data_IF_112099222820
#
_entry.id   IF_112099222820
#
_cell.length_a   1.000
_cell.length_b   1.000
_cell.length_c   1.000
_cell.angle_alpha   90.00
_cell.angle_beta   90.00
_cell.angle_gamma   90.00
#
_symmetry.space_group_name_H-M   'P 1'
#
loop_
_entity.id
_entity.type
_entity.pdbx_description
1 polymer ?
#
# COMPACT_ATOMS: atom_id res chain seq x y z
N UNK A 1 3.96 3.65 18.18
CA UNK A 1 4.05 5.07 18.24
C UNK A 1 4.44 6.07 17.78
N UNK A 2 5.35 5.91 17.24
CA UNK A 2 5.92 6.82 16.12
C UNK A 2 4.91 6.87 14.93
N UNK A 3 4.39 5.17 14.26
CA UNK A 3 3.54 5.42 13.22
C UNK A 3 2.00 5.78 13.32
N UNK A 4 1.62 5.71 14.18
CA UNK A 4 1.01 6.64 15.18
C UNK A 4 0.29 8.04 14.95
N UNK A 5 1.74 8.38 15.78
CA UNK A 5 2.06 9.78 15.74
C UNK A 5 2.02 10.30 14.01
N UNK A 6 2.08 9.90 12.92
CA UNK A 6 2.12 10.37 11.27
C UNK A 6 1.04 10.24 10.93
N UNK A 7 0.56 9.10 11.35
CA UNK A 7 -0.86 8.90 10.57
C UNK A 7 -1.75 9.91 11.12
N UNK A 8 -1.85 10.73 12.48
CA UNK A 8 -2.52 11.67 12.66
C UNK A 8 -2.06 13.35 12.29
N UNK A 9 -0.90 13.34 12.02
CA UNK A 9 0.13 14.65 11.45
C UNK A 9 1.29 14.33 10.93
N UNK A 10 1.20 14.19 9.63
CA UNK A 10 2.47 14.09 8.85
C UNK A 10 3.92 14.27 9.24
N UNK A 11 3.93 16.10 9.59
CA UNK A 11 5.18 16.43 9.97
C UNK A 11 5.72 15.74 11.52
N UNK A 12 4.82 14.82 12.15
CA UNK A 12 5.31 14.36 13.67
C UNK A 12 6.48 13.22 13.20
N UNK A 13 7.01 12.96 11.61
CA UNK A 13 8.12 12.00 11.43
C UNK A 13 9.44 13.18 12.12
N UNK A 14 9.87 14.50 11.73
CA UNK A 14 10.23 15.55 12.48
C UNK A 14 10.73 14.81 13.76
N UNK A 15 10.18 14.29 14.48
CA UNK A 15 10.37 13.69 15.43
C UNK A 15 10.98 12.58 16.06
N UNK A 16 10.64 11.55 14.74
CA UNK A 16 11.21 9.74 14.70
C UNK A 16 12.58 9.94 14.73
N UNK A 17 13.13 8.74 14.85
CA UNK A 17 14.10 8.80 14.98
C UNK A 17 15.09 8.73 13.42
N UNK A 18 16.58 8.28 13.87
CA UNK A 18 17.12 8.42 12.21
C UNK A 18 17.09 7.12 11.36
N UNK A 19 16.60 6.27 12.12
CA UNK A 19 16.04 4.75 11.48
C UNK A 19 14.55 4.72 11.06
N UNK A 20 13.73 6.00 11.78
CA UNK A 20 12.45 5.35 11.47
C UNK A 20 12.34 6.63 10.33
N UNK A 21 12.79 7.54 10.13
CA UNK A 21 13.15 8.80 8.94
C UNK A 21 13.76 7.99 7.80
N UNK A 22 14.52 6.86 8.26
CA UNK A 22 14.74 6.08 6.76
C UNK A 22 14.16 4.84 6.66
N UNK A 23 12.76 4.56 7.28
CA UNK A 23 11.90 3.32 6.72
C UNK A 23 11.08 4.27 5.68
N UNK A 24 11.26 3.53 4.41
CA UNK A 24 10.25 3.80 3.75
C UNK A 24 8.70 3.83 3.78
N UNK A 25 7.98 2.86 4.92
CA UNK A 25 6.90 3.06 5.17
C UNK A 25 6.16 4.23 6.25
N UNK A 26 7.24 4.04 7.11
CA UNK A 26 6.71 5.89 7.53
C UNK A 26 7.15 7.02 7.20
N UNK A 27 8.25 6.79 6.43
CA UNK A 27 8.10 8.23 5.52
C UNK A 27 7.05 8.26 4.64
N UNK A 28 6.46 6.99 4.00
CA UNK A 28 5.32 6.91 2.68
C UNK A 28 4.00 7.46 3.56
N UNK A 29 3.75 7.03 5.00
CA UNK A 29 2.37 7.28 5.85
C UNK A 29 2.59 8.96 6.10
N UNK A 30 3.74 9.36 6.31
CA UNK A 30 3.79 10.55 6.74
C UNK A 30 3.42 12.09 5.73
N UNK A 31 3.84 11.19 4.55
CA UNK A 31 4.09 11.99 3.35
C UNK A 31 2.66 12.04 2.70
N UNK A 32 1.68 10.92 2.45
CA UNK A 32 0.37 11.06 2.55
C UNK A 32 -0.57 11.80 3.44
N UNK A 33 -0.28 12.44 4.70
CA UNK A 33 -0.55 13.52 5.54
C UNK A 33 -0.24 14.65 5.18
N UNK A 34 0.88 14.90 4.67
CA UNK A 34 1.31 15.97 4.59
C UNK A 34 2.97 15.65 4.14
N UNK A 35 2.42 16.30 2.67
CA UNK A 35 3.20 16.37 1.29
C UNK A 35 4.83 16.93 1.98
N UNK A 36 4.79 17.50 2.80
CA UNK A 36 6.27 18.08 3.43
C UNK A 36 6.74 17.27 4.17
N UNK A 37 6.43 16.60 4.72
CA UNK A 37 6.97 15.84 5.31
C UNK A 37 8.14 14.88 5.10
N UNK A 38 7.80 14.68 3.99
CA UNK A 38 9.52 14.48 3.05
C UNK A 38 10.38 15.22 3.33
N UNK A 39 9.97 16.18 3.75
CA UNK A 39 11.62 17.31 3.88
C UNK A 39 12.42 17.00 4.98
N UNK A 40 11.71 15.96 6.14
CA UNK A 40 11.75 15.13 7.23
C UNK A 40 12.81 13.57 7.28
N UNK A 41 12.41 13.36 6.17
CA UNK A 41 13.12 11.96 5.50
C UNK A 41 14.63 11.88 5.63
N UNK A 42 14.85 10.67 5.65
CA UNK A 42 16.43 10.53 5.40
C UNK A 42 16.72 10.95 3.99
N UNK A 43 17.94 11.21 3.78
CA UNK A 43 18.54 12.09 2.65
C UNK A 43 18.42 10.86 1.36
N UNK A 44 18.31 9.37 1.47
CA UNK A 44 18.19 8.48 0.56
C UNK A 44 16.54 8.32 -0.31
N UNK A 45 16.06 8.56 0.75
CA UNK A 45 14.60 8.91 0.69
C UNK A 45 13.68 9.81 0.03
N UNK A 46 14.05 11.16 0.26
CA UNK A 46 13.64 12.41 -0.61
C UNK A 46 13.82 12.52 -1.57
N UNK A 47 14.71 11.77 -2.66
CA UNK A 47 14.46 11.54 -4.19
C UNK A 47 13.56 9.92 -4.54
N UNK A 48 12.99 9.72 -3.90
CA UNK A 48 12.73 8.03 -3.83
C UNK A 48 11.41 8.61 -4.85
N UNK A 49 11.43 8.05 -6.29
CA UNK A 49 9.80 8.70 -7.26
C UNK A 49 8.72 8.01 -6.38
N UNK A 50 8.61 6.81 -5.67
CA UNK A 50 7.57 6.37 -5.06
C UNK A 50 7.04 7.09 -3.91
N UNK A 51 7.73 7.79 -3.16
CA UNK A 51 7.36 8.95 -2.28
C UNK A 51 7.32 10.25 -2.49
N UNK A 52 7.28 10.54 -3.63
CA UNK A 52 7.15 11.48 -4.34
C UNK A 52 5.59 12.50 -3.96
N UNK A 53 5.13 13.46 -3.38
CA UNK A 53 4.09 14.08 -3.46
C UNK A 53 2.84 13.93 -4.74
N UNK A 54 3.53 13.83 -5.88
CA UNK A 54 2.62 13.44 -7.18
C UNK A 54 2.52 12.37 -7.34
N UNK A 55 3.00 11.21 -6.94
CA UNK A 55 2.28 9.77 -7.11
C UNK A 55 2.25 9.67 -5.70
N UNK A 56 1.76 10.75 -4.66
CA UNK A 56 0.86 9.77 -3.36
C UNK A 56 -0.50 10.48 -3.68
N UNK A 57 -1.03 10.83 -4.87
CA UNK A 57 -2.35 11.06 -5.18
C UNK A 57 -2.77 10.89 -6.65
N UNK A 58 -4.21 10.12 -7.07
CA UNK A 58 -5.05 9.28 -5.43
C UNK A 58 -5.02 8.17 -5.42
N UNK A 59 -3.91 7.95 -4.47
CA UNK A 59 -4.57 6.31 -3.89
C UNK A 59 -5.31 6.24 -2.98
N UNK A 60 -6.77 7.04 -3.61
CA UNK A 60 -8.02 6.86 -2.15
C UNK A 60 -8.14 6.13 -1.52
N UNK A 61 -7.77 5.14 -1.07
CA UNK A 61 -7.78 4.40 0.15
C UNK A 61 -7.26 4.27 1.51
N UNK A 62 -7.11 5.21 2.24
CA UNK A 62 -8.11 5.36 3.35
C UNK A 62 -8.01 6.64 4.13
N UNK A 63 -9.72 7.30 4.88
CA UNK A 63 -9.37 8.62 4.96
C UNK A 63 -8.16 9.18 5.80
N UNK A 64 -7.71 10.66 6.45
CA UNK A 64 -6.79 10.72 7.29
C UNK A 64 -7.10 9.71 8.28
N UNK A 65 -5.85 9.39 9.13
CA UNK A 65 -5.48 8.18 10.12
C UNK A 65 -5.47 7.27 9.77
N UNK A 66 -6.09 6.38 9.18
CA UNK A 66 -6.40 4.82 8.70
C UNK A 66 -5.12 4.17 8.94
N UNK A 67 -5.09 2.97 10.28
CA UNK A 67 -3.53 2.42 10.21
C UNK A 67 -3.87 1.10 9.11
N UNK A 68 -3.31 1.27 8.55
CA UNK A 68 -3.14 -0.07 6.82
C UNK A 68 -1.69 0.28 6.40
N UNK A 69 -0.82 -0.61 6.25
CA UNK A 69 0.63 -0.61 5.75
C UNK A 69 0.64 -0.51 4.06
N UNK A 70 0.78 -0.39 3.49
CA UNK A 70 0.97 -0.31 1.81
C UNK A 70 1.31 -1.80 1.28
N UNK A 71 0.77 -2.48 0.50
CA UNK A 71 1.24 -3.33 -0.20
C UNK A 71 0.94 -3.62 -1.73
N UNK A 72 2.22 -3.35 -2.55
CA UNK A 72 2.13 -3.02 -3.41
C UNK A 72 1.90 -4.86 -4.32
N UNK A 73 1.00 -4.89 -5.87
CA UNK A 73 0.75 -6.15 -6.01
C UNK A 73 1.29 -5.93 -7.44
N UNK A 74 2.00 -7.13 -8.00
CA UNK A 74 1.87 -7.90 -8.89
C UNK A 74 0.79 -7.75 -9.98
N UNK A 75 0.72 -7.90 -11.60
CA UNK A 75 -0.34 -8.10 -12.30
C UNK A 75 -0.90 -9.55 -12.12
N UNK A 76 -2.12 -10.07 -11.47
CA UNK A 76 -2.67 -11.06 -11.47
C UNK A 76 -2.30 -12.24 -12.41
N UNK A 77 -1.24 -13.10 -12.12
CA UNK A 77 -1.19 -14.59 -12.83
C UNK A 77 -2.43 -15.78 -12.82
N UNK A 78 -3.02 -16.27 -14.07
CA UNK A 78 -4.12 -17.50 -14.21
C UNK A 78 -3.12 -18.61 -13.84
N UNK A 79 -3.85 -19.23 -13.23
CA UNK A 79 -2.70 -20.82 -12.90
C UNK A 79 -3.44 -21.98 -13.99
N UNK A 80 -2.72 -22.63 -14.26
CA UNK A 80 -3.37 -24.02 -15.47
C UNK A 80 -4.02 -24.66 -14.16
N UNK A 81 -5.44 -25.22 -14.20
CA UNK A 81 -6.39 -25.62 -13.68
C UNK A 81 -7.16 -24.62 -12.70
N UNK A 82 -6.86 -23.60 -12.98
CA UNK A 82 -7.71 -22.10 -12.26
C UNK A 82 -7.07 -21.58 -11.16
N UNK A 83 -8.14 -20.30 -10.54
CA UNK A 83 -7.35 -19.71 -9.78
C UNK A 83 -6.43 -18.58 -10.16
N UNK A 84 -5.81 -18.21 -9.42
CA UNK A 84 -4.62 -16.91 -9.34
C UNK A 84 -3.54 -17.10 -8.58
N UNK A 85 -2.32 -16.71 -9.04
CA UNK A 85 -1.11 -16.29 -8.56
C UNK A 85 -0.87 -15.05 -8.20
N UNK A 86 -0.57 -13.92 -7.62
CA UNK A 86 0.01 -13.01 -7.16
C UNK A 86 0.58 -12.75 -6.21
N UNK A 87 2.07 -12.03 -6.81
CA UNK A 87 2.83 -11.39 -6.00
C UNK A 87 2.54 -10.13 -5.15
N UNK A 88 2.95 -10.07 -4.06
CA UNK A 88 2.59 -9.09 -3.55
C UNK A 88 3.92 -8.51 -2.44
N UNK A 89 3.98 -7.16 -2.04
CA UNK A 89 5.48 -6.57 -1.69
C UNK A 89 5.13 -5.41 -0.46
N UNK A 90 5.71 -5.46 0.36
CA UNK A 90 5.62 -3.96 1.63
C UNK A 90 6.93 -2.90 0.62
N UNK A 91 7.25 -2.19 1.11
CA UNK A 91 7.96 -0.85 0.61
C UNK A 91 9.14 -1.40 1.79
N UNK A 92 8.70 -1.98 2.62
CA UNK A 92 9.87 -2.55 3.90
C UNK A 92 10.77 -3.85 3.02
N UNK A 93 10.46 -3.94 2.11
CA UNK A 93 11.24 -5.24 0.89
C UNK A 93 10.31 -6.72 1.50
N UNK A 94 9.64 -6.97 2.28
CA UNK A 94 9.18 -7.99 2.74
C UNK A 94 7.86 -8.32 1.55
N UNK A 95 8.06 -9.75 1.09
CA UNK A 95 6.89 -10.40 -0.71
C UNK A 95 6.64 -11.24 0.23
N UNK A 96 5.09 -11.72 -0.51
CA UNK A 96 4.91 -12.77 -0.71
C UNK A 96 3.74 -13.39 -2.07
N UNK A 97 4.35 -14.08 -2.21
CA UNK A 97 3.68 -15.40 -3.09
C UNK A 97 2.32 -15.52 -2.53
N UNK A 98 0.87 -15.08 -3.13
CA UNK A 98 -0.60 -15.39 -2.63
C UNK A 98 -0.40 -16.50 -3.83
N UNK A 99 -1.33 -17.61 -3.78
CA UNK A 99 -2.24 -18.13 -4.25
C UNK A 99 -4.04 -17.91 -4.26
N UNK A 100 -4.96 -18.19 -4.85
CA UNK A 100 -6.53 -17.79 -4.56
C UNK A 100 -6.71 -18.61 -5.35
N UNK A 101 -8.16 -19.18 -5.35
CA UNK A 101 -9.19 -19.83 -5.90
C UNK A 101 -9.20 -19.21 -7.20
N UNK A 102 -10.09 -20.13 -8.01
CA UNK A 102 -10.65 -19.54 -9.27
C UNK A 102 -11.92 -18.17 -8.63
N UNK A 103 -12.29 -17.27 -9.67
CA UNK A 103 -13.16 -16.19 -9.09
C UNK A 103 -13.01 -15.75 -7.79
N UNK A 104 -11.97 -15.28 -7.22
CA UNK A 104 -11.58 -15.04 -6.16
C UNK A 104 -11.19 -13.49 -6.00
N UNK A 105 -11.64 -12.11 -5.59
CA UNK A 105 -11.85 -10.96 -5.39
C UNK A 105 -10.71 -10.29 -5.00
N UNK A 106 -11.00 -8.80 -5.40
CA UNK A 106 -9.83 -7.91 -4.79
C UNK A 106 -9.69 -8.02 -3.40
N UNK A 107 -10.80 -8.29 -2.56
CA UNK A 107 -11.28 -8.68 -1.08
C UNK A 107 -10.48 -9.52 -0.36
N UNK A 108 -10.20 -10.53 -1.60
CA UNK A 108 -9.93 -11.71 -1.04
C UNK A 108 -8.16 -11.72 -1.05
N UNK A 109 -7.53 -10.68 -2.02
CA UNK A 109 -6.46 -10.84 -1.82
C UNK A 109 -5.98 -9.91 -0.84
N UNK A 110 -6.89 -8.79 -0.47
CA UNK A 110 -6.42 -7.78 0.44
C UNK A 110 -6.68 -8.38 1.61
N UNK A 111 -6.94 -9.74 2.00
CA UNK A 111 -7.38 -9.64 3.58
C UNK A 111 -5.92 -11.34 3.55
N UNK A 112 -5.42 -12.04 2.16
CA UNK A 112 -4.44 -12.86 2.31
C UNK A 112 -3.52 -12.34 2.36
N UNK A 113 -3.51 -10.91 1.70
CA UNK A 113 -1.68 -10.32 2.18
C UNK A 113 -1.79 -9.53 3.37
N UNK A 114 -2.92 -8.78 3.66
CA UNK A 114 -2.90 -8.54 5.44
C UNK A 114 -2.37 -9.79 6.27
N UNK A 115 -2.68 -10.86 6.51
CA UNK A 115 -2.49 -12.23 6.69
C UNK A 115 -0.82 -12.20 7.00
N UNK A 116 -0.41 -12.30 5.55
CA UNK A 116 0.66 -12.64 5.21
C UNK A 116 1.63 -11.49 6.01
N UNK A 117 1.36 -10.58 5.33
CA UNK A 117 2.51 -9.13 5.50
C UNK A 117 2.03 -7.84 6.77
N UNK A 118 1.03 -8.24 7.03
CA UNK A 118 0.23 -7.44 8.10
C UNK A 118 -0.14 -7.69 9.46
N UNK A 119 0.02 -8.73 9.69
CA UNK A 119 -0.57 -9.43 11.01
C UNK A 119 -2.17 -9.55 10.94
N UNK A 120 -3.14 -9.11 9.62
CA UNK A 120 -4.84 -9.39 9.61
C UNK A 120 -5.41 -8.02 9.67
N UNK A 121 -4.02 -6.93 9.90
CA UNK A 121 -4.53 -5.41 9.96
C UNK A 121 -5.66 -4.85 8.31
N UNK A 122 -5.98 -3.92 8.71
CA UNK A 122 -6.57 -3.49 7.18
C UNK A 122 -5.42 -2.98 6.35
N UNK A 123 -5.16 -3.02 5.07
CA UNK A 123 -4.59 -2.99 4.43
C UNK A 123 -4.29 -2.15 2.69
N UNK A 124 -3.34 -1.71 2.61
CA UNK A 124 -3.33 -0.73 1.52
C UNK A 124 -2.99 -1.24 0.20
N UNK A 125 -3.50 -1.95 -0.62
CA UNK A 125 -3.75 -2.41 -1.98
C UNK A 125 -3.27 -1.59 -2.95
N UNK A 126 -1.95 -1.79 -3.17
CA UNK A 126 -1.49 -0.88 -4.45
C UNK A 126 -1.18 -1.54 -5.84
N UNK A 127 -2.48 -1.22 -7.03
CA UNK A 127 -2.70 -2.40 -8.24
C UNK A 127 -1.63 -1.53 -9.11
N UNK A 128 -1.01 -2.43 -10.42
CA UNK A 128 0.18 -1.74 -11.31
C UNK A 128 -1.02 -1.08 -13.06
N UNK A 129 -2.44 -1.57 -12.39
CA UNK A 129 -3.35 -1.15 -13.44
C UNK A 129 -4.33 -0.53 -13.03
N UNK A 130 -3.86 0.89 -12.38
CA UNK A 130 -4.69 2.00 -11.93
C UNK A 130 -5.48 1.85 -10.88
N UNK A 131 -6.00 2.90 -10.25
CA UNK A 131 -6.46 2.88 -8.60
C UNK A 131 -8.18 1.80 -8.87
N UNK A 132 -7.85 0.76 -7.90
CA UNK A 132 -9.10 0.30 -7.65
C UNK A 132 -9.76 0.45 -5.99
N UNK A 133 -10.68 1.36 -6.17
CA UNK A 133 -11.60 2.16 -4.88
C UNK A 133 -11.72 1.29 -3.82
N UNK A 134 -12.07 1.65 -2.10
CA UNK A 134 -11.92 0.74 -1.77
C UNK A 134 -13.55 -0.09 -1.46
N UNK A 135 -14.12 0.15 -2.42
CA UNK A 135 -15.49 -0.18 -2.31
C UNK A 135 -15.62 -0.90 -3.47
N UNK A 136 -14.25 -1.66 -4.17
CA UNK A 136 -14.45 -2.73 -5.25
C UNK A 136 -13.70 -3.65 -4.68
N UNK A 137 -13.83 -4.20 -3.55
CA UNK A 137 -13.51 -5.20 -2.88
C UNK A 137 -14.02 -6.63 -3.63
N UNK A 138 -15.41 -6.93 -3.55
CA UNK A 138 -16.07 -7.50 -4.54
C UNK A 138 -15.57 -7.50 -6.28
N UNK A 139 -14.54 -7.11 -6.55
CA UNK A 139 -14.33 -6.95 -8.43
C UNK A 139 -13.53 -8.33 -8.47
N UNK A 140 -14.02 -9.03 -9.33
CA UNK A 140 -12.94 -9.93 -9.72
C UNK A 140 -11.44 -10.43 -10.41
N UNK A 141 -10.52 -10.44 -9.39
CA UNK A 141 -9.11 -10.51 -10.23
C UNK A 141 -9.11 -10.65 -11.18
N UNK A 142 -7.74 -9.83 -12.12
CA UNK A 142 -7.55 -10.11 -13.38
C UNK A 142 -8.66 -9.32 -14.41
N UNK A 143 -10.06 -8.87 -13.35
CA UNK A 143 -11.16 -7.65 -14.12
C UNK A 143 -10.17 -6.35 -14.55
N UNK A 144 -10.39 -5.78 -15.83
CA UNK A 144 -9.67 -4.46 -15.95
C UNK A 144 -10.16 -3.13 -15.22
N UNK A 145 -9.66 -2.73 -14.31
CA UNK A 145 -10.16 -1.52 -13.46
C UNK A 145 -11.12 -1.10 -14.18
N UNK A 146 -12.14 -0.42 -13.50
CA UNK A 146 -13.42 -0.23 -13.79
C UNK A 146 -12.71 1.49 -14.26
N UNK A 147 -12.95 1.85 -15.90
CA UNK A 147 -12.98 3.18 -16.47
C UNK A 147 -13.45 3.87 -15.78
N UNK A 148 -12.55 5.11 -15.20
CA UNK A 148 -13.05 6.11 -14.36
C UNK A 148 -14.11 6.96 -14.98
N UNK A 149 -15.49 6.96 -14.71
CA UNK A 149 -16.66 7.55 -14.95
C UNK A 149 -16.72 8.54 -14.51
#
# INVERSE_FOLDING_TARGET
VVLEAVRQDGLALQFASADLRGDREVVLEAVRQDRWALTHAATALKRDPELQPARAEPNAIAGPGARAPVIDTAAPRALPGGGWEVAVARLSGETAELRLAAGATVGDLAREASRCLAGGALVHMAFPTGPVRPLDDSAPLGSPAPAAG
#
